data_IF_449922200171
#
_entry.id   IF_449922200171
#
_cell.length_a   1.000
_cell.length_b   1.000
_cell.length_c   1.000
_cell.angle_alpha   90.00
_cell.angle_beta   90.00
_cell.angle_gamma   90.00
#
_symmetry.space_group_name_H-M   'P 1'
#
loop_
_entity.id
_entity.type
_entity.pdbx_description
1 polymer ?
#
# COMPACT_ATOMS: atom_id res chain seq x y z
N UNK A 1 0.79 -0.34 -14.66
CA UNK A 1 0.36 0.18 -13.13
C UNK A 1 -1.03 1.01 -13.19
N UNK A 2 -1.70 0.47 -14.10
CA UNK A 2 -3.08 1.25 -13.48
C UNK A 2 -4.24 0.28 -13.44
N UNK A 3 -4.05 -1.63 -13.59
CA UNK A 3 -5.06 -2.42 -13.90
C UNK A 3 -5.27 -2.54 -12.53
N UNK A 4 -5.36 -2.14 -11.25
CA UNK A 4 -5.64 -2.41 -9.94
C UNK A 4 -6.56 -1.10 -9.47
N UNK A 5 -6.51 0.03 -9.53
CA UNK A 5 -7.35 1.15 -9.30
C UNK A 5 -9.01 0.83 -9.43
N UNK A 6 -8.69 0.97 -10.84
CA UNK A 6 -10.50 0.11 -11.16
C UNK A 6 -11.28 -0.99 -10.45
N UNK A 7 -10.79 -1.93 -9.34
CA UNK A 7 -10.92 -2.98 -8.94
C UNK A 7 -11.64 -2.57 -7.48
N UNK A 8 -11.50 -1.19 -7.18
CA UNK A 8 -11.89 -1.04 -5.86
C UNK A 8 -11.84 0.12 -5.59
N UNK A 9 -12.50 1.38 -4.54
CA UNK A 9 -12.57 2.46 -4.41
C UNK A 9 -11.29 3.27 -4.19
N UNK A 10 -10.57 3.41 -5.01
CA UNK A 10 -9.71 4.58 -5.14
C UNK A 10 -9.63 5.90 -4.55
N UNK A 11 -8.94 6.08 -3.78
CA UNK A 11 -8.42 7.51 -3.40
C UNK A 11 -7.31 8.42 -4.05
N UNK A 12 -7.71 9.55 -3.90
CA UNK A 12 -6.36 10.20 -4.42
C UNK A 12 -5.36 10.44 -3.46
N UNK A 13 -4.37 11.17 -3.84
CA UNK A 13 -3.05 11.36 -2.66
C UNK A 13 -3.38 12.20 -1.67
N UNK A 14 -4.51 12.85 -1.41
CA UNK A 14 -5.00 13.59 0.20
C UNK A 14 -5.86 12.96 0.76
N UNK A 15 -6.34 11.83 -0.08
CA UNK A 15 -7.50 11.32 0.64
C UNK A 15 -7.16 9.87 0.94
N UNK A 16 -6.04 9.78 1.09
CA UNK A 16 -5.22 7.94 0.87
C UNK A 16 -5.53 7.83 2.48
N UNK A 17 -6.16 6.62 3.14
CA UNK A 17 -6.06 5.87 4.23
C UNK A 17 -5.26 4.94 4.21
N UNK A 18 -5.20 4.31 5.45
CA UNK A 18 -4.44 3.10 5.64
C UNK A 18 -5.03 1.50 5.50
N UNK A 19 -5.24 0.99 4.73
CA UNK A 19 -5.98 0.14 4.05
C UNK A 19 -5.82 -1.08 5.43
N UNK A 20 -5.54 -0.62 6.42
CA UNK A 20 -5.05 -1.57 7.81
C UNK A 20 -5.92 -0.90 9.37
N UNK A 21 -5.74 0.63 9.77
CA UNK A 21 -6.29 1.17 10.68
C UNK A 21 -7.28 2.18 10.05
N UNK A 22 -7.68 2.04 9.05
CA UNK A 22 -8.21 3.86 8.55
C UNK A 22 -8.11 4.57 8.60
N UNK A 23 -6.94 5.31 8.83
CA UNK A 23 -6.48 6.87 8.96
C UNK A 23 -5.48 7.44 7.72
N UNK A 24 -5.73 8.26 7.99
CA UNK A 24 -4.87 9.64 7.36
C UNK A 24 -3.44 9.97 8.30
N UNK A 25 -3.46 9.91 9.03
CA UNK A 25 -2.61 10.55 9.55
C UNK A 25 -1.23 10.02 9.64
N UNK A 26 -0.19 10.51 10.03
CA UNK A 26 1.21 9.85 9.62
C UNK A 26 1.52 10.10 8.47
N UNK A 27 1.49 10.98 7.34
CA UNK A 27 1.40 10.46 6.13
C UNK A 27 2.71 10.58 5.68
N UNK A 28 3.74 11.10 6.24
CA UNK A 28 5.64 10.64 6.20
C UNK A 28 5.49 9.09 6.22
N UNK A 29 4.95 8.05 7.45
CA UNK A 29 4.87 6.72 7.22
C UNK A 29 3.99 6.34 6.14
N UNK A 30 3.28 6.57 5.59
CA UNK A 30 2.21 5.85 4.51
C UNK A 30 2.55 5.83 3.34
N UNK A 31 2.84 4.01 3.28
CA UNK A 31 3.49 3.29 1.83
C UNK A 31 2.50 3.81 0.82
N UNK A 32 2.40 3.78 -0.20
CA UNK A 32 1.70 3.52 -1.41
C UNK A 32 2.48 2.33 -2.30
N UNK A 33 1.01 1.35 -2.54
CA UNK A 33 1.48 -0.04 -3.38
C UNK A 33 1.54 0.36 -4.81
N UNK A 34 3.13 0.37 -5.29
CA UNK A 34 2.86 0.37 -6.69
C UNK A 34 2.11 -0.90 -7.61
N UNK A 35 1.54 -1.32 -6.88
CA UNK A 35 0.71 -2.27 -8.20
C UNK A 35 -0.90 -1.83 -8.24
N UNK A 36 -0.95 -1.66 -6.80
CA UNK A 36 -2.88 -1.07 -6.63
C UNK A 36 -3.17 0.33 -6.14
N UNK A 37 -1.95 0.93 -5.63
CA UNK A 37 -1.92 2.57 -5.16
C UNK A 37 -3.05 2.41 -3.50
N UNK A 38 -2.60 1.17 -2.33
CA UNK A 38 -3.46 1.46 -1.66
C UNK A 38 -2.02 2.12 -0.80
N UNK A 39 -3.09 3.06 0.20
CA UNK A 39 -1.89 3.36 1.64
C UNK A 39 -2.24 1.81 2.53
N UNK A 40 -0.65 2.05 3.48
CA UNK A 40 -0.47 1.34 4.22
C UNK A 40 0.55 1.88 5.27
N UNK A 41 0.21 2.44 6.20
CA UNK A 41 1.50 3.14 7.66
C UNK A 41 2.79 1.60 7.74
N UNK A 42 3.75 2.31 7.36
CA UNK A 42 5.08 1.26 7.95
C UNK A 42 4.76 0.62 9.12
N UNK A 43 4.44 1.32 9.49
CA UNK A 43 4.36 0.65 11.65
C UNK A 43 2.65 0.23 11.56
N UNK A 44 1.54 -0.13 10.71
CA UNK A 44 0.43 -0.52 10.71
C UNK A 44 1.04 -2.40 9.70
N UNK A 45 2.16 -2.77 9.02
CA UNK A 45 2.31 -3.81 8.39
C UNK A 45 2.96 -4.90 9.49
N UNK A 46 3.05 -5.98 9.08
CA UNK A 46 3.27 -6.96 9.67
C UNK A 46 4.67 -7.96 9.12
N UNK A 47 5.70 -8.08 8.98
CA UNK A 47 6.36 -7.41 9.86
C UNK A 47 6.33 -5.52 9.85
N UNK A 48 6.41 -5.10 11.27
CA UNK A 48 6.40 -3.40 10.85
C UNK A 48 7.50 -3.07 9.84
N UNK A 49 7.66 -1.86 9.39
CA UNK A 49 8.70 -1.14 8.68
C UNK A 49 9.65 0.04 9.47
N UNK A 50 10.16 -0.11 9.21
CA UNK A 50 11.79 1.05 9.97
C UNK A 50 11.64 2.33 9.16
N UNK A 51 11.77 1.98 7.65
CA UNK A 51 12.40 3.11 6.87
C UNK A 51 11.53 2.67 5.99
N UNK A 52 11.27 3.31 4.53
CA UNK A 52 10.57 3.40 3.46
C UNK A 52 11.61 2.54 2.72
N UNK A 53 11.05 1.36 2.04
CA UNK A 53 11.43 0.60 1.24
C UNK A 53 12.50 0.80 -0.03
N UNK A 54 13.45 0.41 -0.24
CA UNK A 54 14.39 0.54 -1.59
C UNK A 54 13.67 0.21 -2.76
N UNK A 55 13.24 1.10 -4.12
CA UNK A 55 12.89 0.70 -4.85
C UNK A 55 11.19 -0.08 -4.93
N UNK A 56 10.84 -0.23 -5.63
CA UNK A 56 9.52 -0.71 -5.85
C UNK A 56 9.02 -1.68 -4.88
N UNK A 57 7.64 -1.18 -4.23
CA UNK A 57 6.86 -1.71 -3.28
C UNK A 57 5.60 -2.41 -3.26
N UNK A 58 5.28 -3.77 -3.15
CA UNK A 58 4.38 -4.25 -3.41
C UNK A 58 3.39 -4.73 -1.98
N UNK A 59 2.28 -4.09 -1.48
CA UNK A 59 1.80 -4.31 -0.25
C UNK A 59 1.12 -6.09 -0.68
N UNK A 60 1.07 -6.85 0.81
CA UNK A 60 0.61 -8.61 0.60
C UNK A 60 -0.64 -8.83 -0.10
N UNK A 61 -1.33 -7.82 -0.70
CA UNK A 61 -2.82 -8.37 -1.54
C UNK A 61 -2.08 -8.70 -2.76
N UNK A 62 -1.29 -7.28 -3.05
CA UNK A 62 -0.44 -7.68 -4.50
C UNK A 62 0.28 -8.72 -5.33
N UNK A 63 0.89 -9.16 -3.85
CA UNK A 63 1.94 -9.88 -3.93
C UNK A 63 1.43 -11.45 -3.78
N UNK A 64 -0.01 -11.61 -3.43
CA UNK A 64 -0.54 -12.66 -3.35
C UNK A 64 -1.18 -12.63 -4.55
N UNK A 65 -1.58 -12.22 -5.34
CA UNK A 65 -2.17 -11.88 -6.57
C UNK A 65 -1.46 -11.64 -8.06
N UNK A 66 -0.74 -11.22 -7.42
CA UNK A 66 0.76 -11.39 -9.07
C UNK A 66 1.53 -11.68 -8.88
N UNK A 67 2.35 -11.57 -8.16
CA UNK A 67 3.61 -12.08 -7.30
C UNK A 67 3.89 -13.74 -7.35
N UNK A 68 3.02 -14.21 -6.86
CA UNK A 68 2.84 -15.59 -6.69
C UNK A 68 3.16 -16.40 -7.78
N UNK A 69 4.67 -16.91 -7.56
CA UNK A 69 5.79 -17.58 -8.94
C UNK A 69 4.87 -19.25 -8.25
N UNK A 70 4.15 -19.80 -9.15
CA UNK A 70 3.76 -20.92 -9.59
C UNK A 70 5.45 -21.86 -9.87
#
# INVERSE_FOLDING_TARGET
MIVSVRKYRWQCIECKCCSICGTSDNDDQLLFCDDCDRGYHMYCLSPPLASPPEGSWSCRLCIAEFHRRD
#
